data_IF_481726151701
#
_entry.id   IF_481726151701
#
_cell.length_a   1.000
_cell.length_b   1.000
_cell.length_c   1.000
_cell.angle_alpha   90.00
_cell.angle_beta   90.00
_cell.angle_gamma   90.00
#
_symmetry.space_group_name_H-M   'P 1'
#
loop_
_entity.id
_entity.type
_entity.pdbx_description
1 polymer ?
#
# COMPACT_ATOMS: atom_id res chain seq x y z
N UNK A 1 -23.48 -4.99 -19.23
CA UNK A 1 -23.62 -4.65 -18.28
C UNK A 1 -22.10 -3.97 -18.50
N UNK A 2 -22.01 -3.02 -18.47
CA UNK A 2 -20.42 -2.13 -18.06
C UNK A 2 -20.55 -2.11 -16.67
N UNK A 3 -19.16 -3.02 -16.21
CA UNK A 3 -19.12 -3.46 -14.90
C UNK A 3 -18.50 -2.40 -13.52
N UNK A 4 -19.17 -2.85 -12.91
CA UNK A 4 -18.66 -1.54 -11.88
C UNK A 4 -17.19 -1.67 -11.19
N UNK A 5 -16.83 -0.44 -11.48
CA UNK A 5 -15.30 -0.17 -10.71
C UNK A 5 -15.39 -1.53 -9.43
N UNK A 6 -13.46 -2.27 -9.71
CA UNK A 6 -13.75 -3.25 -8.96
C UNK A 6 -13.56 -3.32 -7.31
N UNK A 7 -13.27 -2.09 -6.93
CA UNK A 7 -12.55 -1.74 -5.55
C UNK A 7 -13.66 -0.24 -5.16
N UNK A 8 -14.48 -1.20 -5.04
CA UNK A 8 -16.24 0.12 -4.65
C UNK A 8 -15.68 0.86 -3.52
N UNK A 9 -14.43 0.81 -2.94
CA UNK A 9 -13.97 2.25 -1.79
C UNK A 9 -12.77 2.84 -2.39
N UNK A 10 -12.30 2.58 -3.51
CA UNK A 10 -11.67 3.61 -3.78
C UNK A 10 -12.25 4.71 -3.98
N UNK A 11 -11.11 5.54 -3.34
CA UNK A 11 -11.44 7.49 -3.42
C UNK A 11 -11.23 7.70 -5.06
N UNK A 12 -11.70 8.92 -5.60
CA UNK A 12 -11.18 9.41 -6.82
C UNK A 12 -9.55 9.36 -6.99
N UNK A 13 -8.89 9.31 -6.46
CA UNK A 13 -7.17 9.91 -6.25
C UNK A 13 -6.77 7.85 -6.56
N UNK A 14 -7.71 7.30 -5.79
CA UNK A 14 -7.07 5.65 -5.93
C UNK A 14 -7.31 4.97 -6.83
N UNK A 15 -8.73 5.59 -7.37
CA UNK A 15 -9.21 5.10 -8.84
C UNK A 15 -8.07 5.71 -10.19
N UNK A 16 -7.59 7.27 -10.06
CA UNK A 16 -6.68 7.60 -11.12
C UNK A 16 -5.55 6.62 -10.71
N UNK A 17 -4.81 6.32 -9.56
CA UNK A 17 -3.65 6.03 -9.45
C UNK A 17 -3.75 4.43 -9.89
N UNK A 18 -4.53 3.95 -10.17
CA UNK A 18 -5.03 2.47 -10.19
C UNK A 18 -5.24 2.23 -12.32
N UNK A 19 -6.19 3.48 -12.60
CA UNK A 19 -5.85 3.83 -13.86
C UNK A 19 -4.34 4.21 -14.45
N UNK A 20 -3.87 5.07 -13.88
CA UNK A 20 -2.22 5.21 -14.68
C UNK A 20 -1.62 4.14 -14.68
N UNK A 21 -1.78 3.29 -12.98
CA UNK A 21 -1.35 1.65 -13.07
C UNK A 21 -1.16 0.83 -14.34
N UNK A 22 -2.93 0.64 -14.33
CA UNK A 22 -3.55 -0.35 -15.79
C UNK A 22 -2.71 0.45 -17.14
N UNK A 23 -2.22 1.59 -17.43
CA UNK A 23 -1.77 2.03 -18.96
C UNK A 23 0.10 1.98 -18.53
N UNK A 24 0.68 1.91 -17.35
CA UNK A 24 2.31 1.73 -17.62
C UNK A 24 2.20 0.83 -17.30
N UNK A 25 1.69 -0.77 -17.44
CA UNK A 25 1.47 -2.23 -17.01
C UNK A 25 1.67 -1.99 -18.72
N UNK A 26 0.29 -1.85 -19.56
CA UNK A 26 -0.11 -1.92 -20.87
C UNK A 26 1.07 -1.35 -21.61
N UNK A 27 1.75 -0.26 -21.66
CA UNK A 27 3.10 0.22 -22.22
C UNK A 27 4.34 -0.55 -21.70
N UNK A 28 4.23 -0.49 -20.68
CA UNK A 28 5.93 -1.20 -20.80
C UNK A 28 5.96 -2.69 -21.26
N UNK A 29 4.59 -3.34 -21.43
CA UNK A 29 4.81 -4.15 -22.29
C UNK A 29 4.97 -4.45 -23.68
N UNK A 30 4.78 -3.04 -24.50
CA UNK A 30 5.07 -2.83 -25.71
C UNK A 30 6.12 -2.03 -25.79
N UNK A 31 6.86 -0.93 -25.33
CA UNK A 31 8.30 -0.19 -25.30
C UNK A 31 8.71 0.46 -23.75
N UNK A 32 9.18 -0.42 -22.82
CA UNK A 32 9.75 -0.40 -22.18
C UNK A 32 10.67 0.73 -21.88
N UNK A 33 11.40 1.16 -22.50
CA UNK A 33 12.37 2.28 -22.44
C UNK A 33 11.99 3.61 -22.85
N UNK A 34 10.64 3.24 -23.18
CA UNK A 34 10.05 4.83 -23.22
C UNK A 34 8.94 4.81 -22.40
N UNK A 35 8.47 4.47 -21.55
CA UNK A 35 8.21 4.36 -20.47
C UNK A 35 8.82 4.57 -19.09
N UNK A 36 10.32 4.12 -19.19
CA UNK A 36 11.18 4.73 -18.59
C UNK A 36 11.31 6.09 -18.29
N UNK A 37 11.56 6.21 -19.48
CA UNK A 37 11.72 7.92 -20.07
C UNK A 37 10.90 8.87 -19.09
N UNK A 38 9.40 8.11 -19.46
CA UNK A 38 8.27 8.85 -18.96
C UNK A 38 8.58 8.82 -17.07
N UNK A 39 8.93 8.01 -16.42
CA UNK A 39 8.97 7.69 -15.08
C UNK A 39 10.15 8.53 -14.27
N UNK A 40 11.19 9.03 -15.43
CA UNK A 40 12.46 9.85 -15.16
C UNK A 40 11.99 11.35 -15.11
N UNK A 41 10.82 11.72 -15.64
CA UNK A 41 10.58 12.89 -15.84
C UNK A 41 9.52 13.30 -14.50
N UNK A 42 8.48 12.10 -14.19
CA UNK A 42 7.89 12.22 -12.86
C UNK A 42 8.54 12.10 -12.09
N UNK A 43 9.70 11.40 -11.43
CA UNK A 43 10.54 11.42 -10.56
C UNK A 43 10.96 13.21 -10.14
N UNK A 44 11.22 13.41 -11.59
CA UNK A 44 12.39 14.97 -11.52
C UNK A 44 10.97 16.30 -11.52
N UNK A 45 9.29 15.38 -11.46
CA UNK A 45 9.04 16.52 -10.72
C UNK A 45 8.10 16.02 -9.85
N UNK A 46 9.01 15.42 -9.01
CA UNK A 46 8.66 15.49 -7.42
C UNK A 46 7.38 14.41 -7.25
N UNK A 47 7.18 13.41 -8.38
CA UNK A 47 6.28 12.39 -8.14
C UNK A 47 6.76 11.14 -8.16
N UNK A 48 7.75 10.62 -7.19
CA UNK A 48 8.32 9.63 -7.32
C UNK A 48 7.45 8.25 -7.39
N UNK A 49 6.38 8.39 -6.56
CA UNK A 49 5.46 7.51 -6.01
C UNK A 49 4.71 6.71 -7.64
N UNK A 50 4.83 7.06 -8.58
CA UNK A 50 4.31 6.76 -9.60
C UNK A 50 5.23 5.56 -10.17
N UNK A 51 6.39 5.52 -9.78
CA UNK A 51 7.37 4.23 -10.10
C UNK A 51 7.67 3.39 -8.94
N UNK A 52 7.18 3.62 -8.05
CA UNK A 52 7.60 2.73 -6.50
C UNK A 52 6.84 1.16 -6.52
N UNK A 53 7.59 0.40 -7.76
CA UNK A 53 7.16 -0.84 -7.94
C UNK A 53 7.68 -1.83 -6.81
N UNK A 54 8.23 -1.40 -5.59
CA UNK A 54 8.52 -1.89 -4.55
C UNK A 54 7.33 -2.83 -4.00
N UNK A 55 8.28 -4.29 -4.48
CA UNK A 55 7.39 -6.17 -3.94
C UNK A 55 6.94 -5.41 -2.26
N UNK A 56 5.63 -5.36 -1.99
CA UNK A 56 5.46 -5.24 -0.55
C UNK A 56 4.96 -6.53 -0.19
N UNK A 57 6.25 -7.37 0.27
CA UNK A 57 5.96 -8.53 1.13
C UNK A 57 4.95 -8.12 2.07
N UNK A 58 3.66 -8.80 2.02
CA UNK A 58 2.37 -8.65 2.72
C UNK A 58 2.64 -9.85 4.02
N UNK A 59 3.56 -11.05 3.84
CA UNK A 59 3.67 -11.78 5.12
C UNK A 59 4.78 -10.98 6.09
N UNK A 60 5.87 -9.96 5.70
CA UNK A 60 6.81 -9.25 6.29
C UNK A 60 5.77 -9.30 7.63
N UNK A 61 7.15 -9.69 9.17
CA UNK A 61 6.35 -9.19 10.20
C UNK A 61 7.54 -8.26 10.88
N UNK A 62 6.85 -7.11 10.74
CA UNK A 62 7.49 -5.79 10.88
C UNK A 62 6.87 -5.34 12.69
N UNK A 63 7.73 -4.74 13.09
CA UNK A 63 7.49 -3.32 14.20
C UNK A 63 6.69 -2.17 13.71
N UNK A 64 5.41 -1.46 14.79
CA UNK A 64 4.97 -0.93 14.02
C UNK A 64 4.90 0.71 13.62
N UNK A 65 6.52 1.03 14.04
CA UNK A 65 7.15 2.13 13.07
C UNK A 65 7.55 2.25 11.84
N UNK A 66 7.69 0.65 11.17
CA UNK A 66 8.10 0.45 9.77
C UNK A 66 6.92 1.25 8.89
N UNK A 67 5.28 1.15 9.69
CA UNK A 67 4.78 1.56 8.89
C UNK A 67 4.52 2.92 8.56
N UNK A 68 4.82 3.53 9.56
CA UNK A 68 5.30 5.72 9.55
C UNK A 68 6.20 5.76 8.72
N UNK A 69 7.26 5.05 8.80
CA UNK A 69 8.57 5.37 7.46
C UNK A 69 7.91 4.81 6.16
N UNK A 70 7.36 3.62 5.60
CA UNK A 70 7.01 3.48 4.67
C UNK A 70 5.58 3.85 4.39
N UNK A 71 4.36 4.24 4.89
CA UNK A 71 3.49 4.12 4.67
C UNK A 71 2.58 6.17 4.75
N UNK A 72 3.56 6.24 5.77
CA UNK A 72 2.67 7.60 6.92
C UNK A 72 1.46 7.00 7.87
N UNK A 73 1.35 5.83 8.16
CA UNK A 73 0.37 5.31 9.05
C UNK A 73 1.37 5.16 10.15
N UNK A 74 0.58 6.24 11.37
CA UNK A 74 1.18 6.29 12.55
C UNK A 74 1.24 4.92 13.35
N UNK A 75 2.10 4.85 13.98
CA UNK A 75 2.28 3.99 14.95
C UNK A 75 1.29 3.73 16.26
N UNK A 76 0.87 4.90 16.62
CA UNK A 76 -0.09 4.74 17.74
C UNK A 76 -1.12 4.11 17.16
N UNK A 77 -1.82 4.27 15.91
CA UNK A 77 -2.99 3.88 15.69
C UNK A 77 -3.10 2.54 15.29
N UNK A 78 -2.20 2.07 14.91
CA UNK A 78 -1.64 0.38 14.41
C UNK A 78 -1.80 -0.07 16.00
N UNK A 79 -1.20 0.32 17.18
CA UNK A 79 -1.00 -0.21 18.31
C UNK A 79 -2.57 -0.49 18.74
N UNK A 80 -3.54 0.57 18.68
CA UNK A 80 -4.76 0.77 19.46
C UNK A 80 -5.39 0.26 18.49
N UNK A 81 -5.58 0.02 17.08
CA UNK A 81 -6.22 -0.88 15.69
C UNK A 81 -6.21 -1.75 16.42
N UNK A 82 -5.04 -2.68 16.79
CA UNK A 82 -4.82 -3.89 17.17
C UNK A 82 -4.81 -4.78 18.44
N UNK A 83 -5.03 -3.33 19.28
CA UNK A 83 -6.06 -3.11 20.60
C UNK A 83 -7.50 -3.98 20.37
N UNK A 84 -7.77 -3.21 19.98
CA UNK A 84 -9.68 -2.74 19.50
C UNK A 84 -10.28 -4.12 18.77
N UNK A 85 -9.34 -4.59 17.64
CA UNK A 85 -9.46 -5.28 16.51
C UNK A 85 -8.01 -6.44 16.52
N UNK A 86 -7.97 -7.60 17.47
CA UNK A 86 -6.93 -8.18 17.66
C UNK A 86 -6.97 -9.65 16.65
N UNK A 87 -8.36 -9.62 16.32
CA UNK A 87 -9.08 -10.60 14.96
C UNK A 87 -8.53 -10.29 13.80
N UNK A 88 -8.45 -8.85 13.29
CA UNK A 88 -8.25 -8.39 12.37
C UNK A 88 -6.58 -7.95 12.40
N UNK A 89 -6.12 -7.29 13.34
CA UNK A 89 -4.71 -7.37 13.31
C UNK A 89 -4.12 -7.75 14.64
N UNK A 90 -3.49 -8.99 14.14
CA UNK A 90 -2.93 -9.76 15.61
C UNK A 90 -1.08 -9.00 15.79
N UNK A 91 -1.08 -9.55 16.99
CA UNK A 91 0.34 -9.11 17.57
C UNK A 91 1.03 -10.26 17.29
N UNK A 92 2.30 -10.06 16.84
CA UNK A 92 3.34 -11.31 17.33
C UNK A 92 4.61 -10.64 17.73
N UNK A 93 5.21 -11.53 18.60
CA UNK A 93 6.30 -11.63 19.28
C UNK A 93 7.89 -11.95 18.24
N UNK A 94 8.76 -11.30 18.34
CA UNK A 94 9.94 -11.63 17.60
C UNK A 94 10.51 -12.64 19.20
N UNK A 95 11.31 -13.15 18.38
CA UNK A 95 12.54 -13.75 19.67
C UNK A 95 13.10 -12.59 20.61
N UNK A 96 13.28 -11.66 20.07
CA UNK A 96 13.67 -10.53 21.33
C UNK A 96 13.11 -9.83 22.15
N UNK A 97 11.71 -10.37 21.80
CA UNK A 97 10.34 -9.86 22.58
C UNK A 97 9.64 -8.59 22.45
N UNK A 98 10.21 -7.86 21.30
CA UNK A 98 9.54 -6.93 20.07
C UNK A 98 8.14 -7.44 19.41
N UNK A 99 7.05 -6.56 19.64
CA UNK A 99 6.06 -6.77 18.83
C UNK A 99 6.20 -6.42 17.71
N UNK A 100 5.44 -7.48 16.78
CA UNK A 100 5.55 -7.38 15.29
C UNK A 100 3.89 -7.49 14.90
N UNK A 101 4.06 -6.91 13.85
CA UNK A 101 2.64 -7.11 13.11
C UNK A 101 2.97 -7.41 11.73
N UNK A 102 2.33 -7.97 10.85
CA UNK A 102 1.95 -8.70 9.26
C UNK A 102 1.34 -7.45 8.63
N UNK A 103 2.43 -7.13 7.66
CA UNK A 103 2.09 -6.10 6.95
C UNK A 103 0.28 -6.08 6.06
N UNK A 104 0.54 -7.40 5.64
CA UNK A 104 -0.85 -7.22 4.80
C UNK A 104 -1.97 -6.77 5.76
N UNK A 105 -2.35 -7.23 7.20
CA UNK A 105 -3.38 -6.97 7.84
C UNK A 105 -3.16 -5.66 8.26
N UNK A 106 -2.50 -4.97 8.85
CA UNK A 106 -2.48 -3.72 9.10
C UNK A 106 -3.03 -2.60 7.90
N UNK A 107 -2.35 -3.08 6.22
CA UNK A 107 -2.40 -2.10 5.21
C UNK A 107 -4.51 -2.50 4.99
N UNK A 108 -4.97 -4.26 5.05
CA UNK A 108 -6.05 -3.91 4.62
C UNK A 108 -6.70 -3.37 5.48
N UNK A 109 -6.65 -3.27 6.95
CA UNK A 109 -7.44 -2.49 8.26
C UNK A 109 -7.58 -1.42 7.47
N UNK A 110 -6.17 -0.60 7.25
CA UNK A 110 -6.30 0.68 6.66
C UNK A 110 -6.93 0.84 5.97
N UNK A 111 -6.88 0.10 4.72
CA UNK A 111 -7.97 0.50 3.73
C UNK A 111 -9.38 0.45 3.75
N UNK A 112 -9.99 -0.67 4.91
CA UNK A 112 -11.32 -0.87 5.06
C UNK A 112 -11.97 -0.23 6.53
N UNK A 113 -11.19 0.34 6.85
CA UNK A 113 -11.86 0.66 8.39
C UNK A 113 -12.97 2.06 8.08
N UNK A 114 -12.72 2.54 6.51
CA UNK A 114 -14.05 3.58 6.13
C UNK A 114 -15.31 2.73 6.34
N UNK A 115 -15.19 1.63 5.83
CA UNK A 115 -16.57 0.77 5.41
C UNK A 115 -17.15 -0.20 6.28
N UNK A 116 -17.32 0.44 7.00
CA UNK A 116 -18.03 -0.39 8.46
C UNK A 116 -18.57 0.60 9.61
#
# INVERSE_FOLDING_TARGET
MAGSWPWPEDTKDDRLRRIIDHYRDALADIDLEACLGVDKLMVDYGQPWVCDNTVVDVNAMVPARWFFEKYGIPEWNIRDWSRRHPERIRKHKAANGRTLFRVGDVLTYNATKGSQ
#
